data_IF_839442605593
#
_entry.id   IF_839442605593
#
_cell.length_a   1.000
_cell.length_b   1.000
_cell.length_c   1.000
_cell.angle_alpha   90.00
_cell.angle_beta   90.00
_cell.angle_gamma   90.00
#
_symmetry.space_group_name_H-M   'P 1'
#
loop_
_entity.id
_entity.type
_entity.pdbx_description
1 polymer ?
#
# COMPACT_ATOMS: atom_id res chain seq x y z
N UNK A 1 48.13 -38.27 -45.66
CA UNK A 1 48.88 -38.92 -44.63
C UNK A 1 48.31 -38.26 -42.68
N UNK A 2 48.33 -39.35 -42.43
CA UNK A 2 48.65 -39.29 -41.29
C UNK A 2 48.05 -38.60 -40.31
N UNK A 3 48.02 -38.47 -39.11
CA UNK A 3 48.08 -39.64 -37.85
C UNK A 3 47.33 -39.12 -36.50
N UNK A 4 46.80 -39.45 -36.29
CA UNK A 4 46.54 -40.20 -34.49
C UNK A 4 46.72 -39.40 -33.63
N UNK A 5 45.31 -39.58 -32.28
CA UNK A 5 45.39 -40.34 -31.51
C UNK A 5 45.96 -39.45 -30.52
N UNK A 6 45.33 -38.83 -29.09
CA UNK A 6 45.18 -40.29 -27.87
C UNK A 6 44.50 -38.88 -26.70
N UNK A 7 43.25 -39.94 -26.34
CA UNK A 7 43.47 -40.53 -25.13
C UNK A 7 43.12 -40.16 -24.07
N UNK A 8 41.89 -39.46 -23.69
CA UNK A 8 41.71 -39.87 -22.27
C UNK A 8 42.57 -39.31 -20.83
N UNK A 9 41.70 -38.51 -20.04
CA UNK A 9 41.47 -38.84 -18.64
C UNK A 9 40.33 -38.50 -18.33
N UNK A 10 39.30 -39.39 -17.90
CA UNK A 10 38.08 -38.64 -16.94
C UNK A 10 39.01 -38.75 -15.26
N UNK A 11 38.82 -37.25 -14.56
CA UNK A 11 38.59 -37.77 -13.33
C UNK A 11 37.54 -36.96 -12.52
N UNK A 12 36.74 -37.44 -12.49
CA UNK A 12 35.88 -37.28 -10.94
C UNK A 12 36.38 -36.32 -10.14
N UNK A 13 35.46 -35.03 -10.26
CA UNK A 13 35.92 -34.27 -8.63
C UNK A 13 34.52 -34.06 -8.58
N UNK A 14 33.59 -34.80 -7.96
CA UNK A 14 32.53 -35.08 -7.08
C UNK A 14 32.88 -33.58 -5.82
N UNK A 15 32.67 -32.50 -6.37
CA UNK A 15 32.23 -31.01 -5.29
C UNK A 15 30.43 -31.58 -4.69
N UNK A 16 30.74 -31.77 -3.84
CA UNK A 16 28.85 -31.59 -2.74
C UNK A 16 29.20 -30.03 -2.25
N UNK A 17 28.65 -29.40 -3.23
CA UNK A 17 28.20 -27.91 -2.76
C UNK A 17 26.92 -27.89 -1.54
N UNK A 18 26.71 -28.08 -0.43
CA UNK A 18 25.86 -28.00 0.31
C UNK A 18 25.27 -26.77 -0.02
N UNK A 19 24.14 -26.44 -0.62
CA UNK A 19 23.20 -25.38 -0.96
C UNK A 19 22.38 -24.81 -0.02
N UNK A 20 22.98 -24.03 1.06
CA UNK A 20 22.10 -23.33 1.86
C UNK A 20 21.50 -22.83 1.11
N UNK A 21 20.26 -23.19 1.28
CA UNK A 21 18.66 -22.54 0.85
C UNK A 21 18.64 -21.26 2.12
N UNK A 22 19.11 -19.79 1.46
CA UNK A 22 18.55 -19.05 2.07
C UNK A 22 17.35 -18.90 1.68
N UNK A 23 16.10 -18.96 2.00
CA UNK A 23 14.79 -18.49 2.44
C UNK A 23 14.89 -17.19 2.21
N UNK A 24 15.47 -16.30 1.14
CA UNK A 24 14.55 -14.80 0.75
C UNK A 24 13.61 -15.27 0.69
N UNK A 25 13.03 -14.41 1.93
CA UNK A 25 11.27 -13.90 1.42
C UNK A 25 11.67 -12.59 1.12
N UNK A 26 11.10 -12.73 -0.33
CA UNK A 26 10.93 -11.78 -1.45
C UNK A 26 9.71 -10.48 -0.99
N UNK A 27 10.35 -9.50 -0.55
CA UNK A 27 9.57 -8.53 0.00
C UNK A 27 8.60 -8.25 -1.73
N UNK A 28 7.75 -8.49 -2.03
CA UNK A 28 7.31 -8.33 -3.14
C UNK A 28 6.94 -6.76 -2.94
N UNK A 29 7.15 -5.87 -3.87
CA UNK A 29 7.47 -4.61 -4.28
C UNK A 29 5.87 -4.21 -4.71
N UNK A 30 5.13 -3.42 -3.67
CA UNK A 30 3.91 -2.85 -2.90
C UNK A 30 3.87 -1.87 -4.26
N UNK A 31 4.76 -1.85 -5.26
CA UNK A 31 4.54 -1.19 -6.87
C UNK A 31 3.85 -2.26 -8.03
N UNK A 32 3.62 -3.63 -7.43
CA UNK A 32 2.77 -4.94 -8.61
C UNK A 32 1.42 -4.52 -8.29
N UNK A 33 1.40 -3.77 -7.41
CA UNK A 33 -0.77 -4.39 -6.91
C UNK A 33 -1.27 -3.07 -7.24
N UNK A 34 -0.84 -2.08 -6.91
CA UNK A 34 -1.37 -0.41 -7.86
C UNK A 34 -0.61 -0.68 -9.15
N UNK A 35 -1.81 -0.29 -9.73
CA UNK A 35 -1.67 -0.21 -11.74
C UNK A 35 -0.91 0.93 -11.01
N UNK A 36 0.34 0.79 -11.82
CA UNK A 36 1.31 2.14 -12.28
C UNK A 36 1.12 3.40 -12.84
N UNK A 37 -0.32 2.80 -13.71
CA UNK A 37 -0.68 4.17 -14.30
C UNK A 37 -1.77 4.79 -13.84
N UNK A 38 -2.45 4.75 -12.39
CA UNK A 38 -3.18 5.28 -11.50
C UNK A 38 -2.40 6.01 -10.35
N UNK A 39 -1.35 6.06 -10.12
CA UNK A 39 -0.72 6.28 -8.33
C UNK A 39 -0.73 7.62 -8.49
N UNK A 40 -1.97 8.64 -7.43
CA UNK A 40 -1.36 9.97 -7.15
C UNK A 40 -0.48 9.82 -6.40
N UNK A 41 0.38 11.35 -6.38
CA UNK A 41 1.81 11.08 -5.11
C UNK A 41 0.95 11.37 -3.59
N UNK A 42 -0.13 11.30 -3.54
CA UNK A 42 -0.97 10.94 -1.99
C UNK A 42 -2.18 10.55 -2.60
N UNK A 43 -2.17 9.27 -1.98
CA UNK A 43 -3.72 8.42 -1.46
C UNK A 43 -4.11 8.71 0.06
N UNK A 44 -5.39 9.13 0.26
CA UNK A 44 -6.22 8.70 1.45
C UNK A 44 -7.18 7.48 0.73
N UNK A 45 -6.84 6.41 1.79
CA UNK A 45 -7.09 4.93 1.65
C UNK A 45 -7.88 4.44 2.56
N UNK A 46 -9.57 4.29 2.54
CA UNK A 46 -10.14 4.10 3.18
C UNK A 46 -10.60 1.97 2.94
N UNK A 47 -10.34 1.34 3.76
CA UNK A 47 -10.77 -0.15 4.04
C UNK A 47 -11.78 -0.24 4.82
N UNK A 48 -13.05 -1.20 3.79
CA UNK A 48 -14.13 -0.87 5.04
C UNK A 48 -14.07 -2.95 4.52
N UNK A 49 -15.27 -3.72 5.44
CA UNK A 49 -15.57 -4.90 4.89
C UNK A 49 -16.90 -4.74 5.00
N UNK A 50 -17.82 -6.09 4.76
CA UNK A 50 -19.12 -6.47 5.23
C UNK A 50 -19.91 -5.55 6.29
N UNK A 51 -19.47 -5.87 7.24
CA UNK A 51 -20.25 -4.99 8.17
C UNK A 51 -19.52 -3.56 8.62
N UNK A 52 -20.51 -2.73 8.83
CA UNK A 52 -19.82 -1.36 8.91
C UNK A 52 -20.58 -0.71 9.81
N UNK A 53 -20.10 0.03 11.01
CA UNK A 53 -20.68 0.13 12.44
C UNK A 53 -20.77 1.96 11.69
N UNK A 54 -21.72 2.54 12.37
CA UNK A 54 -22.09 4.07 12.27
C UNK A 54 -20.60 4.76 12.59
N UNK A 55 -19.67 4.58 13.25
CA UNK A 55 -18.58 5.09 13.38
C UNK A 55 -17.79 5.07 11.78
N UNK A 56 -18.07 4.03 11.13
CA UNK A 56 -16.86 2.75 10.24
C UNK A 56 -17.47 4.47 8.86
N UNK A 57 -19.07 3.98 9.07
CA UNK A 57 -19.23 5.11 7.72
C UNK A 57 -18.90 6.61 8.15
N UNK A 58 -19.14 6.90 9.24
CA UNK A 58 -18.58 8.36 9.31
C UNK A 58 -17.11 8.83 9.01
N UNK A 59 -16.41 7.46 9.21
CA UNK A 59 -14.71 7.61 8.50
C UNK A 59 -14.74 7.88 7.54
N UNK A 60 -15.24 7.38 6.90
CA UNK A 60 -15.44 6.81 4.98
C UNK A 60 -15.59 8.63 4.69
N UNK A 61 -17.30 8.41 5.00
CA UNK A 61 -18.14 10.01 4.50
C UNK A 61 -17.01 11.33 5.18
N UNK A 62 -16.62 11.64 5.92
CA UNK A 62 -15.88 12.65 6.60
C UNK A 62 -14.60 13.07 6.19
N UNK A 63 -13.76 11.42 6.03
CA UNK A 63 -12.67 11.73 5.10
C UNK A 63 -12.57 11.96 3.74
N UNK A 64 -13.69 11.62 3.34
CA UNK A 64 -13.85 11.96 1.79
C UNK A 64 -14.03 13.65 1.58
N UNK A 65 -15.02 13.89 2.57
CA UNK A 65 -15.40 15.60 2.40
C UNK A 65 -13.98 15.97 2.53
N UNK A 66 -13.45 16.21 3.38
CA UNK A 66 -12.34 16.60 4.02
C UNK A 66 -11.76 16.67 2.82
N UNK A 67 -10.93 15.41 1.84
CA UNK A 67 -10.34 15.94 0.84
C UNK A 67 -11.20 16.35 -0.59
N UNK A 68 -12.44 16.59 -0.76
CA UNK A 68 -12.66 16.85 -2.00
C UNK A 68 -12.85 18.09 -1.47
N UNK A 69 -13.12 19.03 -0.16
CA UNK A 69 -13.15 20.16 -0.09
C UNK A 69 -12.18 21.05 -0.08
N UNK A 70 -11.28 20.44 0.69
CA UNK A 70 -9.45 21.12 1.17
C UNK A 70 -8.95 20.98 -0.26
N UNK A 71 -8.99 19.94 -1.12
CA UNK A 71 -7.71 19.85 -2.23
C UNK A 71 -8.63 19.05 -4.06
N UNK A 72 -9.15 20.05 -3.95
CA UNK A 72 -10.56 19.90 -4.82
C UNK A 72 -9.33 20.15 -6.23
N UNK A 73 -7.95 21.60 -6.58
CA UNK A 73 -7.29 21.34 -7.62
C UNK A 73 -6.37 20.40 -7.33
N UNK A 74 -6.14 20.11 -6.40
CA UNK A 74 -5.19 18.98 -6.09
C UNK A 74 -5.37 17.43 -6.65
N UNK A 75 -6.68 17.16 -6.42
CA UNK A 75 -7.41 16.04 -6.63
C UNK A 75 -7.97 15.98 -8.32
N UNK A 76 -8.12 17.07 -9.20
CA UNK A 76 -8.14 17.45 -10.61
C UNK A 76 -6.87 17.63 -11.18
N UNK A 77 -6.15 17.99 -10.61
CA UNK A 77 -4.64 17.54 -11.29
C UNK A 77 -3.96 16.29 -11.13
N UNK A 78 -4.27 15.35 -10.68
CA UNK A 78 -4.12 13.71 -9.99
C UNK A 78 -2.95 13.57 -9.02
N UNK A 79 -3.09 14.63 -8.07
CA UNK A 79 -1.57 14.54 -7.30
C UNK A 79 -2.45 14.12 -5.98
N UNK A 80 -3.73 14.24 -5.81
CA UNK A 80 -4.50 13.47 -4.37
C UNK A 80 -5.33 12.71 -4.92
N UNK A 81 -5.32 11.78 -4.29
CA UNK A 81 -7.07 10.53 -4.34
C UNK A 81 -7.27 9.82 -3.56
N UNK A 82 -8.76 9.90 -3.83
CA UNK A 82 -9.10 9.63 -2.48
C UNK A 82 -10.06 7.68 -2.57
N UNK A 83 -9.65 6.44 -2.71
CA UNK A 83 -9.71 5.31 -2.53
C UNK A 83 -11.04 4.84 -1.29
N UNK A 84 -12.12 4.16 -1.47
CA UNK A 84 -12.68 3.30 -0.90
C UNK A 84 -11.87 1.66 -1.39
N UNK A 85 -11.89 0.72 -0.65
CA UNK A 85 -11.56 -0.54 -0.57
C UNK A 85 -12.25 -1.60 -0.07
N UNK A 86 -12.98 -2.13 -0.67
CA UNK A 86 -13.85 -3.46 0.07
C UNK A 86 -12.98 -4.34 0.73
N UNK A 87 -12.52 -5.03 1.76
CA UNK A 87 -11.40 -5.97 1.68
C UNK A 87 -12.27 -7.56 1.92
N UNK A 88 -13.71 -7.22 1.68
CA UNK A 88 -14.21 -8.61 1.34
C UNK A 88 -14.33 -9.01 0.04
N UNK A 89 -13.71 -8.22 -1.08
CA UNK A 89 -13.80 -9.04 -2.27
C UNK A 89 -12.02 -9.21 -2.32
N UNK A 90 -11.60 -10.10 -3.46
CA UNK A 90 -10.37 -10.52 -3.66
C UNK A 90 -9.28 -9.85 -4.04
N UNK A 91 -9.83 -8.70 -4.69
CA UNK A 91 -9.02 -7.69 -5.36
C UNK A 91 -8.24 -6.17 -3.47
N UNK A 92 -9.56 -6.06 -3.24
CA UNK A 92 -9.40 -5.15 -2.18
C UNK A 92 -8.64 -6.23 -0.96
N UNK A 93 -9.03 -7.59 -0.53
CA UNK A 93 -7.94 -8.34 0.21
C UNK A 93 -6.58 -8.22 0.40
N UNK A 94 -6.13 -8.53 -1.35
CA UNK A 94 -4.99 -8.79 -1.62
C UNK A 94 -4.38 -7.02 -1.46
N UNK A 95 -4.52 -6.13 -1.40
CA UNK A 95 -4.33 -4.75 -1.00
C UNK A 95 -4.07 -4.30 0.33
N UNK A 96 -5.38 -4.85 1.32
CA UNK A 96 -5.76 -5.45 2.83
C UNK A 96 -4.25 -5.92 3.69
N UNK A 97 -4.10 -6.77 2.53
CA UNK A 97 -2.65 -7.60 3.17
C UNK A 97 -1.21 -6.48 3.10
N UNK A 98 -1.31 -5.78 1.99
CA UNK A 98 -0.46 -4.76 2.23
C UNK A 98 -0.31 -3.76 3.27
N UNK A 99 -1.46 -3.26 3.54
CA UNK A 99 -1.77 -2.82 4.85
C UNK A 99 -1.79 -3.63 6.18
N UNK A 100 -1.72 -4.88 6.01
CA UNK A 100 -1.68 -5.59 7.61
C UNK A 100 -3.58 -4.98 7.98
N UNK A 101 -4.13 -4.90 7.19
CA UNK A 101 -5.85 -4.36 7.60
C UNK A 101 -7.09 -5.70 7.28
N UNK A 102 -7.38 -5.70 8.70
CA UNK A 102 -8.56 -6.63 8.60
C UNK A 102 -10.08 -6.55 8.78
N UNK A 103 -9.78 -4.77 8.91
CA UNK A 103 -11.14 -4.35 9.47
C UNK A 103 -10.93 -2.68 8.87
N UNK A 104 -12.19 -2.15 8.84
CA UNK A 104 -12.47 -0.50 9.05
C UNK A 104 -11.07 -0.08 9.43
N UNK A 105 -10.26 0.81 8.22
CA UNK A 105 -9.09 1.33 8.09
C UNK A 105 -8.94 2.63 7.49
N UNK A 106 -8.32 3.84 8.14
CA UNK A 106 -8.20 4.69 7.18
C UNK A 106 -6.75 5.09 6.88
N UNK A 107 -6.06 4.95 5.90
CA UNK A 107 -4.45 5.43 5.62
C UNK A 107 -4.47 6.82 4.62
N UNK A 108 -3.39 7.26 5.36
CA UNK A 108 -3.00 8.35 3.95
C UNK A 108 -1.29 8.14 3.61
N UNK A 109 -1.35 7.87 2.44
CA UNK A 109 0.03 7.30 2.03
C UNK A 109 0.44 8.31 0.90
N UNK A 110 1.80 8.63 1.04
CA UNK A 110 2.61 9.74 0.26
C UNK A 110 3.79 8.65 -0.67
N UNK A 111 3.46 8.77 -1.66
CA UNK A 111 4.16 7.85 -2.95
C UNK A 111 5.22 8.06 -3.42
N UNK A 112 5.58 9.92 -3.31
CA UNK A 112 6.64 10.28 -4.17
C UNK A 112 7.81 9.56 -3.59
N UNK A 113 8.15 9.09 -2.18
CA UNK A 113 9.63 8.68 -1.90
C UNK A 113 9.91 7.26 -2.71
N UNK A 114 10.82 7.15 -2.78
CA UNK A 114 11.24 5.72 -3.59
C UNK A 114 10.89 4.82 -2.59
N UNK A 115 10.45 4.82 -1.27
CA UNK A 115 9.67 3.84 -0.64
C UNK A 115 8.52 5.06 0.58
N UNK A 116 7.25 4.44 -0.15
CA UNK A 116 6.08 5.14 0.09
C UNK A 116 5.99 5.63 1.81
N UNK A 117 5.45 6.59 2.17
CA UNK A 117 4.94 6.18 3.58
C UNK A 117 3.82 6.59 3.75
N UNK A 118 3.58 5.24 4.73
CA UNK A 118 2.25 5.19 5.02
C UNK A 118 1.95 5.65 6.09
N UNK A 119 0.60 6.73 6.70
CA UNK A 119 0.19 6.97 8.09
C UNK A 119 -0.92 6.20 8.31
N UNK A 120 -0.89 5.53 9.76
CA UNK A 120 -2.20 5.00 10.13
C UNK A 120 -3.33 6.30 10.94
N UNK A 121 -4.39 6.15 10.05
CA UNK A 121 -5.00 7.44 11.02
C UNK A 121 -6.35 6.37 11.62
N UNK A 122 -6.44 5.21 11.53
CA UNK A 122 -7.80 4.41 12.09
C UNK A 122 -7.76 4.77 13.31
N UNK A 123 -7.07 4.32 14.44
CA UNK A 123 -7.54 5.24 15.92
C UNK A 123 -7.99 6.56 16.18
N UNK A 124 -7.37 7.57 15.42
CA UNK A 124 -7.89 8.78 15.57
C UNK A 124 -9.07 8.62 14.80
N UNK A 125 -9.45 8.41 13.99
CA UNK A 125 -11.00 8.09 12.98
C UNK A 125 -11.97 7.96 13.82
N UNK A 126 -11.36 6.57 14.68
CA UNK A 126 -12.68 5.94 15.51
C UNK A 126 -13.03 6.80 16.86
N UNK A 127 -11.92 7.74 17.25
CA UNK A 127 -12.22 8.63 18.07
C UNK A 127 -12.75 9.95 17.60
N UNK A 128 -13.19 10.54 16.73
CA UNK A 128 -13.13 11.93 15.87
C UNK A 128 -14.04 11.54 15.37
N UNK A 129 -14.41 10.81 14.10
CA UNK A 129 -15.45 10.73 13.38
C UNK A 129 -16.53 11.07 13.42
N UNK A 130 -17.40 10.14 14.25
CA UNK A 130 -19.12 10.54 14.82
C UNK A 130 -18.99 11.71 15.58
N UNK A 131 -18.10 11.66 16.42
CA UNK A 131 -18.94 13.00 17.84
C UNK A 131 -17.87 14.30 17.25
N UNK A 132 -16.81 14.29 16.80
CA UNK A 132 -15.67 15.48 16.56
C UNK A 132 -15.24 15.64 15.42
N UNK A 133 -16.84 16.10 14.30
CA UNK A 133 -16.04 15.53 12.63
C UNK A 133 -15.05 16.90 12.46
N UNK A 134 -15.53 17.90 13.05
CA UNK A 134 -14.23 18.95 12.61
C UNK A 134 -12.90 18.61 13.27
N UNK A 135 -13.01 18.16 14.24
CA UNK A 135 -11.48 17.64 14.35
C UNK A 135 -10.66 16.60 13.63
N UNK A 136 -11.53 15.81 13.07
CA UNK A 136 -11.49 14.57 12.28
C UNK A 136 -11.04 15.08 11.09
N UNK A 137 -11.92 15.78 10.29
CA UNK A 137 -11.83 16.07 9.03
C UNK A 137 -10.38 17.60 9.19
N UNK A 138 -10.09 18.21 10.01
CA UNK A 138 -9.05 19.32 10.19
C UNK A 138 -7.63 18.12 10.14
N UNK A 139 -7.66 17.15 10.87
CA UNK A 139 -6.44 15.98 11.44
C UNK A 139 -6.10 15.37 9.87
N UNK A 140 -7.11 14.89 9.20
CA UNK A 140 -7.16 14.54 7.92
C UNK A 140 -6.13 15.81 6.89
N UNK A 141 -6.58 16.69 6.84
CA UNK A 141 -6.26 18.28 6.17
C UNK A 141 -4.46 18.06 6.56
N UNK A 142 -4.38 18.03 7.67
CA UNK A 142 -3.05 18.83 8.33
C UNK A 142 -2.22 17.33 8.00
N UNK A 143 -2.42 15.96 8.04
CA UNK A 143 -1.46 15.15 7.45
C UNK A 143 -1.21 15.19 6.06
N UNK A 144 -2.23 15.09 4.91
CA UNK A 144 -2.41 15.47 4.01
C UNK A 144 -0.89 16.90 3.92
N UNK A 145 -1.40 17.88 4.21
CA UNK A 145 -0.66 19.17 3.90
C UNK A 145 1.06 19.04 4.42
N UNK A 146 1.33 18.18 5.35
CA UNK A 146 2.79 17.55 5.88
C UNK A 146 3.78 16.81 4.55
N UNK A 147 2.52 16.22 3.83
CA UNK A 147 3.17 15.39 2.75
C UNK A 147 3.52 16.36 1.29
N UNK A 148 2.77 17.54 1.03
CA UNK A 148 2.21 18.25 0.11
C UNK A 148 3.93 19.29 0.63
N UNK A 149 4.21 19.71 1.84
CA UNK A 149 5.30 20.47 1.74
C UNK A 149 6.52 19.96 1.77
#
# INVERSE_FOLDING_TARGET
>A
MKSKILKTVALSILGLFLLGACDGKQSEKMTDVFDESTTSDIEVIYFFGKQRCSTCVAMEKFAKEAVDSAFADKIKDGIINFKSIDIANPEGEKIADLFEVSASSLYIVDNKPDKPVKVDMTSFGFRNAKNNREIYKQGIIDQINKFLD
#
